data_IF_957931522118
#
_entry.id   IF_957931522118
#
_cell.length_a   1.000
_cell.length_b   1.000
_cell.length_c   1.000
_cell.angle_alpha   90.00
_cell.angle_beta   90.00
_cell.angle_gamma   90.00
#
_symmetry.space_group_name_H-M   'P 1'
#
loop_
_entity.id
_entity.type
_entity.pdbx_description
1 polymer ?
#
# COMPACT_ATOMS: atom_id res chain seq x y z
N UNK A 1 10.12 13.14 16.86
CA UNK A 1 10.20 14.37 16.48
C UNK A 1 9.52 14.57 15.41
N UNK A 2 8.95 14.60 13.97
CA UNK A 2 8.25 15.07 13.79
C UNK A 2 6.77 15.42 14.15
N UNK A 3 6.19 14.65 15.12
CA UNK A 3 4.85 15.25 15.88
C UNK A 3 5.47 16.08 16.89
N UNK A 4 6.69 16.78 17.20
CA UNK A 4 6.58 17.76 18.03
C UNK A 4 7.09 19.50 16.89
N UNK A 5 7.42 18.98 15.71
CA UNK A 5 7.96 20.34 14.77
C UNK A 5 6.96 20.24 13.92
N UNK A 6 5.60 19.21 14.03
CA UNK A 6 5.28 19.15 12.61
C UNK A 6 4.46 20.79 12.04
N UNK A 7 4.27 21.94 12.62
CA UNK A 7 4.01 22.84 12.39
C UNK A 7 5.03 23.74 11.84
N UNK A 8 6.59 23.71 11.88
CA UNK A 8 7.68 24.18 11.27
C UNK A 8 7.97 23.79 9.67
N UNK A 9 7.45 24.39 8.83
CA UNK A 9 8.26 24.13 7.73
C UNK A 9 9.71 23.96 6.90
N UNK A 10 9.94 24.49 7.99
CA UNK A 10 11.65 24.92 7.92
C UNK A 10 12.38 23.52 8.91
N UNK A 11 11.95 22.81 9.55
CA UNK A 11 12.62 21.78 10.33
C UNK A 11 11.73 20.33 9.30
N UNK A 12 10.12 20.61 8.75
CA UNK A 12 9.91 19.06 7.80
C UNK A 12 10.77 19.44 6.34
N UNK A 13 11.10 20.26 5.96
CA UNK A 13 11.97 20.71 4.81
C UNK A 13 13.38 19.99 5.12
N UNK A 14 14.27 20.31 6.23
CA UNK A 14 15.72 20.46 6.83
C UNK A 14 15.42 18.66 6.75
N UNK A 15 14.36 17.78 8.03
CA UNK A 15 14.21 16.46 7.01
C UNK A 15 13.96 15.81 6.19
N UNK A 16 13.40 16.65 4.92
CA UNK A 16 13.25 15.87 3.47
C UNK A 16 15.00 16.15 3.05
N UNK A 17 15.43 16.74 3.62
CA UNK A 17 17.06 16.66 3.06
C UNK A 17 17.71 15.80 3.43
N UNK A 18 17.28 14.80 4.52
CA UNK A 18 18.25 13.25 4.72
C UNK A 18 18.63 12.77 3.85
N UNK A 19 19.78 11.97 3.82
CA UNK A 19 19.85 10.74 2.80
C UNK A 19 18.94 9.50 2.87
N UNK A 20 19.14 9.19 3.91
CA UNK A 20 18.46 8.30 4.88
C UNK A 20 17.30 8.70 5.76
N UNK A 21 16.11 8.58 5.75
CA UNK A 21 14.86 8.52 6.44
C UNK A 21 14.51 7.56 6.43
N UNK A 22 14.28 6.80 8.10
CA UNK A 22 13.12 5.60 8.49
C UNK A 22 11.88 5.61 7.65
N UNK A 23 11.59 4.46 7.47
CA UNK A 23 9.68 4.71 6.48
C UNK A 23 8.79 5.15 7.45
N UNK A 24 8.91 4.79 8.97
CA UNK A 24 8.15 5.56 9.94
C UNK A 24 7.69 7.58 9.59
N UNK A 25 9.15 7.80 9.39
CA UNK A 25 9.30 9.28 9.23
C UNK A 25 9.05 10.09 8.14
N UNK A 26 9.12 8.99 6.77
CA UNK A 26 8.84 9.42 5.30
C UNK A 26 7.17 9.19 5.10
N UNK A 27 6.73 8.23 5.62
CA UNK A 27 5.27 7.86 5.69
C UNK A 27 4.27 8.98 6.30
N UNK A 28 5.25 9.63 8.10
CA UNK A 28 4.57 10.53 8.36
C UNK A 28 4.51 11.62 7.50
N UNK A 29 5.49 12.18 6.72
CA UNK A 29 5.92 13.15 5.91
C UNK A 29 4.63 13.43 4.94
N UNK A 30 4.13 12.33 3.84
CA UNK A 30 3.06 11.54 3.04
C UNK A 30 1.68 12.07 3.62
N UNK A 31 1.79 11.82 4.98
CA UNK A 31 0.75 11.81 5.89
C UNK A 31 0.48 13.72 5.74
N UNK A 32 1.32 14.19 6.30
CA UNK A 32 0.92 15.94 6.62
C UNK A 32 1.21 16.71 4.93
N UNK A 33 1.22 15.92 4.00
CA UNK A 33 1.71 16.56 2.63
C UNK A 33 0.12 16.18 2.13
N UNK A 34 -0.31 14.97 2.37
CA UNK A 34 -1.98 14.77 1.76
C UNK A 34 -2.76 15.42 2.79
N UNK A 35 -2.92 15.92 3.53
CA UNK A 35 -3.67 16.74 4.38
C UNK A 35 -3.55 17.97 4.05
N UNK A 36 -2.71 18.88 3.59
CA UNK A 36 -2.46 20.06 3.19
C UNK A 36 -3.10 19.56 1.59
N UNK A 37 -2.79 18.92 0.88
CA UNK A 37 -3.67 19.26 -0.47
C UNK A 37 -5.08 18.60 -0.49
N UNK A 38 -5.42 18.40 0.66
CA UNK A 38 -6.55 17.80 0.86
C UNK A 38 -7.70 19.29 1.05
N UNK A 39 -7.21 19.67 2.12
CA UNK A 39 -7.40 21.58 2.57
C UNK A 39 -7.30 22.41 1.56
N UNK A 40 -6.17 22.14 0.65
CA UNK A 40 -5.69 22.87 -0.61
C UNK A 40 -6.89 23.00 -1.97
N UNK A 41 -7.14 21.45 -1.46
CA UNK A 41 -8.23 21.28 -3.02
C UNK A 41 -9.66 21.62 -2.59
N UNK A 42 -10.24 21.97 -1.04
CA UNK A 42 -11.24 22.33 -0.86
C UNK A 42 -11.20 23.82 -0.76
N UNK A 43 -10.68 24.18 -0.34
CA UNK A 43 -10.49 25.75 -0.40
C UNK A 43 -10.07 26.46 -1.20
N UNK A 44 -9.30 26.45 -2.27
CA UNK A 44 -8.97 27.10 -3.66
C UNK A 44 -9.51 25.95 -4.64
N UNK A 45 -9.84 25.24 -4.59
CA UNK A 45 -10.64 24.67 -5.87
C UNK A 45 -12.06 24.05 -6.24
N UNK A 46 -12.51 24.51 -4.95
CA UNK A 46 -14.22 24.30 -4.80
C UNK A 46 -14.40 22.77 -5.16
N UNK A 47 -13.61 21.67 -4.61
CA UNK A 47 -13.76 20.48 -4.61
C UNK A 47 -14.19 20.02 -3.58
N UNK A 48 -15.87 19.50 -3.90
CA UNK A 48 -16.57 18.64 -3.03
C UNK A 48 -15.49 18.00 -1.72
N UNK A 49 -16.26 18.70 -0.60
CA UNK A 49 -15.56 17.74 0.84
C UNK A 49 -15.21 16.61 0.50
N UNK A 50 -15.90 15.36 0.21
CA UNK A 50 -15.99 14.29 0.65
C UNK A 50 -15.18 13.56 -0.85
N UNK A 51 -14.70 14.03 -1.79
CA UNK A 51 -14.17 13.99 -3.17
C UNK A 51 -12.67 14.68 -2.71
N UNK A 52 -12.63 15.34 -2.56
CA UNK A 52 -11.16 15.70 -1.41
C UNK A 52 -10.29 14.65 -0.57
N UNK A 53 -11.54 14.15 0.41
CA UNK A 53 -11.30 13.66 1.40
C UNK A 53 -10.18 11.78 0.54
N UNK A 54 -11.46 11.65 -0.65
CA UNK A 54 -11.35 10.02 -1.36
C UNK A 54 -10.00 10.56 -2.09
N UNK A 55 -9.79 11.75 -2.56
CA UNK A 55 -7.79 11.75 -3.09
C UNK A 55 -7.20 11.79 -2.77
N UNK A 56 -7.53 12.84 -1.21
CA UNK A 56 -5.99 12.60 -0.40
C UNK A 56 -5.79 11.03 0.23
N UNK A 57 -7.22 10.55 0.67
CA UNK A 57 -6.86 9.44 1.35
C UNK A 57 -6.26 8.34 -0.11
N UNK A 58 -6.58 8.58 -1.62
CA UNK A 58 -5.72 7.90 -2.29
C UNK A 58 -4.64 8.13 -1.99
N UNK A 59 -3.94 9.06 -2.76
CA UNK A 59 -2.87 9.40 -2.66
C UNK A 59 -1.47 8.99 -1.25
N UNK A 60 -2.13 9.19 -0.74
CA UNK A 60 -1.69 8.72 0.86
C UNK A 60 -0.93 7.31 0.61
N UNK A 61 -2.24 6.33 0.47
CA UNK A 61 -2.42 4.78 0.51
C UNK A 61 -1.34 4.56 -0.63
N UNK A 62 -1.40 5.15 -1.97
CA UNK A 62 -0.51 4.97 -3.11
C UNK A 62 0.96 5.33 -2.65
N UNK A 63 1.17 6.12 -1.91
CA UNK A 63 2.85 6.67 -1.71
C UNK A 63 3.25 5.75 -0.58
N UNK A 64 2.33 5.56 0.85
CA UNK A 64 2.85 4.02 1.76
C UNK A 64 3.41 2.82 1.03
N UNK A 65 2.66 2.33 -0.33
CA UNK A 65 3.13 1.33 -1.32
C UNK A 65 4.40 1.35 -1.86
N UNK A 66 4.34 2.58 -2.38
CA UNK A 66 5.92 2.87 -3.49
C UNK A 66 6.92 2.66 -2.52
N UNK A 67 6.76 3.35 -1.00
CA UNK A 67 7.62 3.84 -0.02
C UNK A 67 8.34 2.22 0.76
N UNK A 68 7.42 1.35 0.85
CA UNK A 68 7.61 0.31 0.74
C UNK A 68 8.21 -0.90 0.03
N UNK A 69 7.87 -0.08 -1.11
CA UNK A 69 8.44 -1.58 -2.33
C UNK A 69 10.08 -0.41 -2.80
N UNK A 70 10.29 0.72 -2.29
CA UNK A 70 11.73 0.89 -2.30
C UNK A 70 12.56 0.55 -0.89
N UNK A 71 11.86 0.59 -0.10
CA UNK A 71 12.55 0.15 1.29
C UNK A 71 12.64 -1.34 1.78
N UNK A 72 12.39 -2.26 0.87
CA UNK A 72 12.38 -3.90 0.87
C UNK A 72 13.79 -4.14 1.57
N UNK A 73 14.75 -3.28 1.14
CA UNK A 73 16.24 -4.04 2.01
C UNK A 73 16.54 -3.47 3.36
N UNK A 74 15.66 -2.25 3.99
CA UNK A 74 16.21 -2.02 4.83
C UNK A 74 15.26 -1.65 6.35
N UNK A 75 13.52 -1.96 5.89
CA UNK A 75 12.42 -1.28 6.82
C UNK A 75 12.71 -2.32 8.11
N UNK A 76 12.23 -2.41 9.29
CA UNK A 76 11.37 -2.45 10.00
C UNK A 76 9.97 -3.20 9.79
N UNK A 77 9.77 -4.15 8.88
CA UNK A 77 7.95 -3.91 8.92
C UNK A 77 7.06 -4.33 9.88
N UNK A 78 7.50 -4.94 10.62
CA UNK A 78 6.72 -5.23 12.18
C UNK A 78 6.61 -4.00 12.72
N UNK A 79 7.01 -3.32 12.99
CA UNK A 79 7.26 -1.60 13.40
C UNK A 79 6.33 -0.60 12.89
N UNK A 80 6.94 -0.76 11.44
CA UNK A 80 5.83 -0.24 10.43
C UNK A 80 4.04 -0.42 10.29
N UNK A 81 4.30 -1.52 10.32
CA UNK A 81 2.80 -1.81 10.33
C UNK A 81 1.97 -1.56 11.53
N UNK A 82 2.72 -1.93 12.33
CA UNK A 82 2.34 -1.63 14.14
C UNK A 82 2.04 -0.14 13.87
N UNK A 83 2.11 0.57 13.36
CA UNK A 83 2.72 2.42 13.67
C UNK A 83 1.42 2.76 12.80
N UNK A 84 1.36 2.03 11.19
CA UNK A 84 0.15 1.91 10.74
C UNK A 84 -1.09 1.65 11.44
N UNK A 85 -1.59 0.70 11.80
CA UNK A 85 -2.82 0.25 12.44
C UNK A 85 -2.81 1.21 13.97
N UNK A 86 -1.67 1.41 14.74
CA UNK A 86 -2.14 2.46 15.56
C UNK A 86 -2.27 3.72 14.92
N UNK A 87 -2.69 4.64 13.81
CA UNK A 87 -3.08 5.27 13.42
C UNK A 87 -4.37 5.53 12.36
N UNK A 88 -4.86 4.23 12.33
CA UNK A 88 -6.49 3.35 11.63
C UNK A 88 -5.61 3.86 10.01
N UNK A 89 -4.49 4.02 9.62
CA UNK A 89 -4.07 4.06 7.65
C UNK A 89 -3.83 2.58 7.58
N UNK A 90 -3.78 1.59 8.73
CA UNK A 90 -4.04 0.03 8.06
C UNK A 90 -5.26 -0.49 7.47
N UNK A 91 -5.76 -0.19 6.18
CA UNK A 91 -7.03 -0.48 6.01
C UNK A 91 -6.99 -1.69 4.53
N UNK A 92 -8.36 -2.23 4.43
CA UNK A 92 -8.52 -2.91 3.38
C UNK A 92 -7.98 -2.28 2.35
N UNK A 93 -8.43 -1.72 1.63
CA UNK A 93 -8.04 -1.13 0.47
C UNK A 93 -6.23 -0.95 0.22
N UNK A 94 -5.99 -0.41 1.45
CA UNK A 94 -3.84 -0.45 1.34
C UNK A 94 -4.05 -1.79 1.46
N UNK A 95 -4.13 -2.55 2.27
CA UNK A 95 -3.31 -3.91 2.56
C UNK A 95 -3.87 -5.02 0.52
N UNK A 96 -5.41 -4.42 -0.08
CA UNK A 96 -5.37 -5.17 -1.24
C UNK A 96 -4.12 -4.53 -2.11
N UNK A 97 -4.01 -3.02 -2.15
CA UNK A 97 -2.89 -2.83 -2.97
C UNK A 97 -1.60 -3.33 -3.21
N UNK A 98 -1.19 -3.37 -1.29
CA UNK A 98 0.10 -3.53 -1.04
C UNK A 98 0.32 -5.38 -1.72
N UNK A 99 -1.04 -6.11 -1.47
CA UNK A 99 -0.78 -7.90 -2.10
C UNK A 99 -1.19 -7.81 -3.68
N UNK A 100 -1.74 -6.66 -4.63
CA UNK A 100 -1.78 -6.21 -5.75
C UNK A 100 -0.17 -5.95 -6.36
N UNK A 101 0.27 -5.82 -5.68
CA UNK A 101 1.82 -5.20 -5.88
C UNK A 101 3.26 -6.35 -5.60
N UNK A 102 2.76 -7.54 -5.29
CA UNK A 102 3.36 -8.84 -4.46
C UNK A 102 4.10 -8.37 -3.16
N UNK A 103 3.64 -7.36 -2.69
CA UNK A 103 4.20 -7.19 -1.41
C UNK A 103 3.78 -7.90 -0.44
N UNK A 104 4.11 -9.05 -0.38
CA UNK A 104 3.60 -10.30 0.78
C UNK A 104 3.68 -9.77 2.09
N UNK A 105 4.84 -9.73 2.65
CA UNK A 105 5.61 -9.32 3.84
C UNK A 105 4.45 -8.67 4.17
N UNK A 106 4.31 -7.57 3.77
CA UNK A 106 3.76 -5.81 4.18
C UNK A 106 2.00 -6.79 4.32
N UNK A 107 1.57 -7.77 3.59
CA UNK A 107 -0.01 -8.27 3.48
C UNK A 107 0.50 -8.73 4.75
N UNK A 108 1.42 -9.86 5.14
CA UNK A 108 1.19 -11.01 6.36
C UNK A 108 1.34 -10.47 7.75
N UNK A 109 1.97 -8.77 7.65
CA UNK A 109 2.48 -8.47 8.87
C UNK A 109 1.03 -7.34 9.17
N UNK A 110 0.72 -6.84 8.18
CA UNK A 110 -0.98 -6.25 8.08
C UNK A 110 -2.18 -7.22 8.87
N UNK A 111 -1.88 -8.28 7.85
CA UNK A 111 -3.58 -9.65 8.30
C UNK A 111 -2.87 -10.03 9.69
N UNK A 112 -1.84 -10.12 10.24
CA UNK A 112 -0.99 -10.69 11.65
C UNK A 112 -1.76 -9.42 12.73
N UNK A 113 -1.32 -8.11 12.45
CA UNK A 113 -1.81 -7.33 13.59
C UNK A 113 -3.47 -6.70 13.37
N UNK A 114 -4.17 -7.10 12.37
CA UNK A 114 -5.46 -6.84 12.35
C UNK A 114 -5.95 -7.93 13.10
N UNK A 115 -5.28 -8.70 13.06
CA UNK A 115 -5.90 -9.95 13.43
C UNK A 115 -6.03 -10.50 15.31
N UNK A 116 -4.65 -9.64 15.62
CA UNK A 116 -3.84 -9.71 17.00
C UNK A 116 -3.42 -10.94 16.84
N UNK A 117 -3.04 -11.42 15.36
CA UNK A 117 -1.89 -13.18 15.87
C UNK A 117 -0.69 -12.65 15.37
N UNK A 118 0.31 -14.13 16.42
CA UNK A 118 1.72 -13.63 15.84
C UNK A 118 1.76 -14.16 14.32
N UNK A 119 2.63 -13.32 14.01
CA UNK A 119 3.06 -12.97 12.35
C UNK A 119 3.06 -14.81 11.99
N UNK A 120 4.36 -15.78 12.51
CA UNK A 120 4.17 -17.17 12.57
C UNK A 120 2.90 -17.90 11.94
N UNK A 121 2.11 -17.28 12.96
CA UNK A 121 0.49 -18.33 12.47
C UNK A 121 -0.11 -17.40 11.57
N UNK A 122 -0.25 -16.03 11.42
CA UNK A 122 -0.45 -15.48 10.18
C UNK A 122 -0.51 -15.79 8.94
N UNK A 123 1.19 -16.40 9.00
CA UNK A 123 1.79 -17.03 7.85
C UNK A 123 1.44 -18.27 7.21
N UNK A 124 1.23 -19.10 8.46
CA UNK A 124 0.83 -20.47 8.00
C UNK A 124 -0.91 -20.82 7.58
N UNK A 125 -1.78 -19.26 7.99
CA UNK A 125 -3.07 -18.94 7.81
C UNK A 125 -3.37 -18.67 6.05
N UNK A 126 -1.89 -17.88 5.75
CA UNK A 126 -2.01 -16.90 4.62
C UNK A 126 -1.55 -18.42 3.76
N UNK A 127 -0.72 -18.88 3.97
CA UNK A 127 0.28 -19.93 3.23
C UNK A 127 -0.49 -21.32 2.89
N UNK A 128 -1.75 -21.76 3.95
CA UNK A 128 -2.20 -22.97 4.13
C UNK A 128 -2.77 -23.34 2.75
N UNK A 129 -2.38 -24.62 2.55
CA UNK A 129 -3.25 -24.85 1.17
C UNK A 129 -4.39 -25.58 1.19
N UNK A 130 -4.87 -25.56 2.10
CA UNK A 130 -6.67 -25.22 3.04
C UNK A 130 -7.33 -23.83 2.39
N UNK A 131 -8.44 -23.98 1.83
CA UNK A 131 -9.50 -22.62 1.55
C UNK A 131 -9.97 -22.24 2.98
N UNK A 132 -9.63 -22.74 4.24
CA UNK A 132 -9.97 -22.30 5.68
C UNK A 132 -9.53 -21.61 5.89
N UNK A 133 -7.75 -21.40 5.85
CA UNK A 133 -6.89 -20.31 6.65
C UNK A 133 -7.06 -19.59 6.58
N UNK A 134 -6.89 -18.69 4.86
CA UNK A 134 -7.00 -17.41 4.57
C UNK A 134 -8.30 -17.26 5.18
N UNK A 135 -9.49 -17.80 4.68
CA UNK A 135 -11.05 -16.97 5.51
C UNK A 135 -10.93 -16.79 7.02
N UNK A 136 -10.33 -17.76 7.53
CA UNK A 136 -10.57 -17.77 9.13
C UNK A 136 -9.77 -16.51 9.62
N UNK A 137 -8.46 -16.09 9.21
CA UNK A 137 -8.01 -14.97 9.34
C UNK A 137 -8.69 -13.74 8.82
N UNK A 138 -8.69 -13.66 7.53
CA UNK A 138 -9.68 -12.73 7.16
C UNK A 138 -10.63 -12.23 7.88
N UNK A 139 -11.22 -13.44 8.39
CA UNK A 139 -13.11 -12.92 8.79
C UNK A 139 -12.40 -12.44 10.52
N UNK A 140 -11.12 -12.79 11.06
CA UNK A 140 -11.00 -11.98 12.50
C UNK A 140 -10.22 -10.76 12.18
N UNK A 141 -9.44 -10.38 11.06
CA UNK A 141 -8.93 -9.55 11.01
C UNK A 141 -10.41 -7.58 10.64
N UNK A 142 -11.37 -8.27 10.45
CA UNK A 142 -12.57 -7.40 10.31
C UNK A 142 -12.51 -6.80 8.97
N UNK A 143 -12.24 -7.54 7.94
CA UNK A 143 -12.09 -7.03 6.45
C UNK A 143 -13.73 -7.02 6.08
N UNK A 144 -13.55 -6.18 5.08
CA UNK A 144 -14.72 -5.71 4.78
C UNK A 144 -15.36 -7.59 3.69
N UNK A 145 -16.11 -8.36 3.86
CA UNK A 145 -16.42 -9.53 3.16
C UNK A 145 -16.47 -9.30 1.64
N UNK A 146 -16.82 -8.27 1.60
CA UNK A 146 -16.84 -8.22 -0.39
C UNK A 146 -15.62 -8.17 -0.86
N UNK A 147 -14.29 -8.18 -0.23
CA UNK A 147 -13.26 -8.17 -0.99
C UNK A 147 -12.18 -9.27 -0.68
N UNK A 148 -12.84 -10.19 0.18
CA UNK A 148 -12.62 -11.53 0.54
C UNK A 148 -11.82 -12.19 -0.74
N UNK A 149 -12.70 -12.26 -2.16
CA UNK A 149 -12.74 -12.65 -3.13
C UNK A 149 -11.10 -11.92 -4.24
N UNK A 150 -11.42 -10.96 -3.54
CA UNK A 150 -10.46 -10.40 -4.44
C UNK A 150 -8.90 -10.69 -3.71
N UNK A 151 -8.75 -10.53 -2.55
CA UNK A 151 -7.68 -11.15 -1.68
C UNK A 151 -7.28 -12.54 -2.16
N UNK A 152 -8.33 -13.62 -2.03
CA UNK A 152 -8.14 -14.96 -2.05
C UNK A 152 -6.98 -15.06 -3.78
N UNK A 153 -7.87 -14.38 -4.81
CA UNK A 153 -7.12 -14.02 -6.29
C UNK A 153 -6.19 -13.21 -6.11
N UNK A 154 -5.50 -12.52 -5.26
CA UNK A 154 -4.09 -12.33 -5.02
C UNK A 154 -3.30 -13.31 -4.40
N UNK A 155 -3.71 -13.90 -3.41
CA UNK A 155 -2.27 -14.99 -2.96
C UNK A 155 -2.58 -15.98 -3.99
N UNK A 156 -3.55 -16.44 -3.95
CA UNK A 156 -3.75 -17.16 -5.20
C UNK A 156 -2.37 -17.13 -6.10
N UNK A 157 -2.70 -15.62 -7.34
CA UNK A 157 -1.61 -15.35 -8.13
C UNK A 157 -0.62 -15.36 -7.39
N UNK A 158 -0.23 -14.89 -6.34
CA UNK A 158 1.25 -14.82 -5.83
C UNK A 158 2.02 -16.12 -5.58
N UNK A 159 1.16 -17.14 -5.34
CA UNK A 159 1.41 -18.46 -4.92
C UNK A 159 1.90 -19.54 -6.50
N UNK A 160 1.20 -18.72 -7.35
CA UNK A 160 1.21 -19.17 -8.67
C UNK A 160 2.65 -19.02 -9.33
N UNK A 161 2.88 -17.68 -9.49
CA UNK A 161 4.11 -16.97 -9.55
C UNK A 161 5.35 -17.80 -9.23
N UNK A 162 5.39 -17.89 -7.12
CA UNK A 162 6.14 -18.56 -6.73
C UNK A 162 6.70 -19.72 -7.22
N UNK A 163 5.59 -20.32 -7.27
CA UNK A 163 5.67 -21.59 -7.94
C UNK A 163 6.63 -22.19 -9.05
N UNK A 164 6.19 -20.96 -10.03
CA UNK A 164 7.04 -20.73 -11.17
C UNK A 164 8.65 -20.15 -11.71
N UNK A 165 8.73 -20.44 -10.04
CA UNK A 165 10.18 -19.74 -9.64
C UNK A 165 10.71 -18.39 -10.10
N UNK A 166 9.90 -17.70 -9.84
CA UNK A 166 9.72 -16.37 -10.56
C UNK A 166 10.93 -15.52 -8.68
N UNK A 167 11.73 -15.03 -9.02
CA UNK A 167 12.18 -14.14 -7.96
C UNK A 167 11.11 -13.48 -7.63
N UNK A 168 10.19 -13.13 -6.03
CA UNK A 168 9.73 -12.10 -5.53
C UNK A 168 10.29 -10.76 -5.43
N UNK A 169 11.61 -10.25 -5.50
CA UNK A 169 12.11 -9.33 -5.61
C UNK A 169 12.40 -8.29 -7.09
N UNK A 170 11.86 -9.17 -8.19
CA UNK A 170 12.44 -8.44 -9.43
C UNK A 170 11.27 -7.89 -9.66
N UNK A 171 11.21 -6.42 -10.50
CA UNK A 171 10.55 -5.83 -10.82
C UNK A 171 9.49 -6.05 -12.16
N UNK A 172 9.81 -7.67 -12.63
CA UNK A 172 9.31 -8.28 -13.43
C UNK A 172 8.30 -8.97 -12.79
N UNK A 173 8.50 -9.61 -11.44
CA UNK A 173 7.35 -10.09 -10.73
C UNK A 173 6.37 -9.77 -9.83
N UNK A 174 6.42 -8.20 -9.82
CA UNK A 174 5.30 -7.10 -9.26
C UNK A 174 4.48 -6.60 -10.66
N UNK A 175 5.54 -6.28 -12.06
CA UNK A 175 4.61 -6.75 -13.34
C UNK A 175 3.42 -7.61 -13.88
N UNK A 176 4.35 -8.73 -13.66
CA UNK A 176 3.72 -10.40 -14.05
C UNK A 176 2.38 -10.32 -13.10
N UNK A 177 2.26 -9.97 -11.25
CA UNK A 177 2.01 -10.52 -10.48
C UNK A 177 0.55 -9.03 -10.53
N UNK A 178 0.88 -8.09 -11.02
CA UNK A 178 -0.61 -7.10 -11.24
C UNK A 178 -0.98 -7.29 -12.33
N UNK A 179 -0.31 -7.60 -13.49
CA UNK A 179 -1.09 -8.28 -14.71
C UNK A 179 -2.37 -9.31 -14.38
N UNK A 180 -1.23 -10.48 -14.06
CA UNK A 180 -2.04 -11.80 -13.53
C UNK A 180 -3.39 -11.25 -13.24
N UNK A 181 -3.12 -10.45 -11.69
CA UNK A 181 -4.30 -9.97 -10.91
C UNK A 181 -5.49 -9.79 -11.66
N UNK A 182 -5.30 -8.69 -12.84
CA UNK A 182 -6.09 -7.86 -13.12
C UNK A 182 -6.74 -9.16 -14.49
N UNK A 183 -6.46 -9.77 -15.20
CA UNK A 183 -6.58 -10.88 -16.00
C UNK A 183 -7.66 -11.29 -15.36
N UNK A 184 -7.16 -12.23 -14.31
CA UNK A 184 -8.19 -13.14 -13.29
C UNK A 184 -9.40 -11.94 -12.72
N UNK A 185 -10.13 -11.32 -13.57
CA UNK A 185 -11.11 -10.60 -13.33
C UNK A 185 -12.00 -11.06 -12.01
N UNK A 186 -11.65 -10.97 -10.97
CA UNK A 186 -11.90 -10.84 -9.37
C UNK A 186 -13.83 -10.40 -9.39
N UNK A 187 -14.33 -11.31 -8.82
CA UNK A 187 -16.27 -10.80 -9.01
C UNK A 187 -16.03 -9.39 -8.02
N UNK A 188 -14.78 -8.38 -7.98
CA UNK A 188 -15.35 -7.17 -6.93
C UNK A 188 -16.13 -6.21 -7.77
N UNK A 189 -16.84 -5.70 -6.69
CA UNK A 189 -17.85 -4.59 -7.07
C UNK A 189 -17.55 -3.73 -7.94
N UNK A 190 -17.75 -2.75 -9.00
CA UNK A 190 -17.50 -1.64 -10.24
C UNK A 190 -16.01 -0.41 -9.05
N UNK A 191 -16.63 -0.43 -8.11
CA UNK A 191 -15.91 0.88 -7.42
C UNK A 191 -14.44 0.50 -7.29
N UNK A 192 -14.17 -0.67 -6.76
CA UNK A 192 -12.94 -1.41 -6.19
C UNK A 192 -12.21 -1.79 -7.66
N UNK A 193 -13.20 -1.88 -8.60
CA UNK A 193 -12.13 -2.19 -9.94
C UNK A 193 -11.79 -0.57 -10.71
N UNK A 194 -12.53 0.06 -9.88
CA UNK A 194 -12.13 1.75 -10.85
C UNK A 194 -11.24 2.12 -9.73
N UNK A 195 -11.00 1.85 -9.09
CA UNK A 195 -9.40 1.84 -8.11
C UNK A 195 -8.18 1.28 -8.51
N UNK A 196 -8.65 -0.40 -9.23
CA UNK A 196 -7.58 -1.30 -9.72
C UNK A 196 -7.54 -0.50 -11.38
N UNK A 197 -8.26 -0.14 -11.94
CA UNK A 197 -7.79 0.46 -12.96
C UNK A 197 -7.04 1.96 -13.08
N UNK A 198 -7.60 2.59 -12.52
CA UNK A 198 -6.90 4.01 -12.03
C UNK A 198 -5.33 3.71 -12.02
N UNK A 199 -5.14 2.83 -10.89
CA UNK A 199 -3.70 2.23 -10.74
C UNK A 199 -2.95 1.57 -12.08
N UNK A 200 -3.24 0.79 -12.72
CA UNK A 200 -2.95 0.63 -14.09
C UNK A 200 -2.09 1.53 -15.06
N UNK A 201 -2.39 2.93 -15.39
CA UNK A 201 -2.32 3.66 -16.20
C UNK A 201 -1.25 4.38 -15.87
N UNK A 202 -0.12 4.38 -15.10
CA UNK A 202 1.09 5.20 -14.68
C UNK A 202 1.82 4.08 -14.76
N UNK A 203 2.75 3.53 -15.82
CA UNK A 203 4.49 3.78 -15.90
C UNK A 203 5.22 4.84 -15.03
N UNK A 204 6.09 5.06 -14.81
CA UNK A 204 6.98 6.26 -14.85
C UNK A 204 7.37 6.80 -15.78
N UNK A 205 7.15 8.01 -16.45
CA UNK A 205 7.70 8.54 -17.65
C UNK A 205 8.53 8.95 -17.45
N UNK A 206 10.16 7.82 -18.36
CA UNK A 206 11.60 8.79 -18.36
C UNK A 206 11.30 10.11 -17.92
N UNK A 207 12.26 10.36 -17.05
CA UNK A 207 12.23 11.52 -17.28
C UNK A 207 13.07 12.37 -18.58
N UNK A 208 12.43 12.99 -19.65
CA UNK A 208 12.86 13.75 -20.34
C UNK A 208 14.08 14.69 -19.92
N UNK A 209 14.95 14.46 -20.12
CA UNK A 209 15.66 15.38 -19.22
C UNK A 209 15.57 16.55 -20.25
N UNK A 210 15.52 17.65 -19.48
CA UNK A 210 15.38 19.10 -20.14
C UNK A 210 17.27 19.08 -20.51
N UNK A 211 17.32 19.16 -21.62
CA UNK A 211 18.63 19.56 -22.69
C UNK A 211 17.96 21.27 -22.75
N UNK A 212 18.89 21.69 -21.91
CA UNK A 212 19.34 23.30 -22.06
C UNK A 212 19.15 23.27 -23.69
N UNK A 213 18.58 23.91 -24.22
CA UNK A 213 19.02 24.97 -25.70
C UNK A 213 20.16 25.97 -25.30
N UNK A 214 20.76 25.83 -26.00
CA UNK A 214 21.37 26.96 -26.29
C UNK A 214 21.61 27.20 -27.92
#
# INVERSE_FOLDING_TARGET
CVDRFGASPEVIAALAYRQVLPLSVTERLVEMASEAVREHLVTRHSVAPETAIRLASFARERATVDLVDQASSHADLPQFVATLHARRALTGSLMLRALARGQMALFEHGLAELAGTPHQRAWLMIHDAGPLGLKAIYDRAGLPPRLFQAFRAGVDTWRTLQAEGVDTTDDAFRQQMLERFLTQRPNAPREDLAYLMERLDQAPLPARGVSAAA
#
